data_IF_422151371114
#
_entry.id   IF_422151371114
#
_cell.length_a   1.000
_cell.length_b   1.000
_cell.length_c   1.000
_cell.angle_alpha   90.00
_cell.angle_beta   90.00
_cell.angle_gamma   90.00
#
_symmetry.space_group_name_H-M   'P 1'
#
loop_
_entity.id
_entity.type
_entity.pdbx_description
1 polymer ?
#
# COMPACT_ATOMS: atom_id res chain seq x y z
N UNK A 1 -39.92 -10.09 82.51
CA UNK A 1 -40.36 -11.62 82.41
C UNK A 1 -40.62 -12.31 80.99
N UNK A 2 -39.64 -12.72 80.43
CA UNK A 2 -39.69 -14.38 80.36
C UNK A 2 -40.74 -14.87 79.63
N UNK A 3 -40.58 -15.53 77.84
CA UNK A 3 -39.14 -16.12 77.59
C UNK A 3 -39.54 -17.01 76.51
N UNK A 4 -39.60 -17.55 75.14
CA UNK A 4 -39.26 -18.69 74.72
C UNK A 4 -40.60 -19.11 74.33
N UNK A 5 -40.85 -20.57 73.36
CA UNK A 5 -40.11 -20.97 72.74
C UNK A 5 -41.10 -21.85 71.59
N UNK A 6 -41.05 -22.38 70.55
CA UNK A 6 -39.80 -22.72 69.79
C UNK A 6 -40.32 -23.65 68.40
N UNK A 7 -39.83 -23.55 67.00
CA UNK A 7 -39.48 -24.73 66.26
C UNK A 7 -40.68 -24.25 64.58
N UNK A 8 -39.88 -24.94 63.59
CA UNK A 8 -38.99 -25.18 62.76
C UNK A 8 -39.47 -26.14 61.90
N UNK A 9 -39.29 -25.57 60.50
CA UNK A 9 -39.12 -26.58 59.08
C UNK A 9 -38.40 -25.76 58.09
N UNK A 10 -37.51 -25.84 57.73
CA UNK A 10 -37.20 -26.93 56.46
C UNK A 10 -38.02 -26.43 54.78
N UNK A 11 -36.84 -26.36 53.97
CA UNK A 11 -36.73 -26.00 52.86
C UNK A 11 -35.44 -25.71 52.17
N UNK A 12 -34.49 -25.76 51.87
CA UNK A 12 -33.68 -26.66 50.83
C UNK A 12 -34.01 -25.80 49.46
N UNK A 13 -33.62 -26.54 48.76
CA UNK A 13 -32.86 -25.91 47.10
C UNK A 13 -32.16 -24.50 47.39
N UNK A 14 -31.49 -23.73 47.05
CA UNK A 14 -31.13 -24.42 45.35
C UNK A 14 -29.39 -24.21 45.17
N UNK A 15 -28.93 -25.05 43.77
CA UNK A 15 -27.14 -24.70 44.07
C UNK A 15 -27.18 -23.94 42.47
N UNK A 16 -26.12 -24.33 41.97
CA UNK A 16 -24.76 -23.36 40.80
C UNK A 16 -25.06 -21.88 41.06
N UNK A 17 -23.82 -21.11 40.63
CA UNK A 17 -23.06 -21.33 39.73
C UNK A 17 -21.21 -21.02 39.94
N UNK A 18 -20.08 -22.05 39.68
CA UNK A 18 -19.45 -21.93 40.11
C UNK A 18 -18.26 -22.20 38.81
N UNK A 19 -18.60 -21.95 37.81
CA UNK A 19 -17.26 -21.92 36.73
C UNK A 19 -16.65 -20.67 36.12
N UNK A 20 -15.60 -19.89 36.61
CA UNK A 20 -14.85 -19.35 36.57
C UNK A 20 -13.59 -20.38 35.77
N UNK A 21 -12.84 -19.19 35.15
CA UNK A 21 -11.48 -19.91 34.75
C UNK A 21 -11.24 -20.96 33.59
N UNK A 22 -11.63 -20.95 32.49
CA UNK A 22 -11.00 -20.99 31.19
C UNK A 22 -11.80 -20.44 30.04
N UNK A 23 -11.55 -18.67 30.56
CA UNK A 23 -11.35 -17.80 29.35
C UNK A 23 -10.15 -17.66 29.06
N UNK A 24 -9.33 -18.80 28.36
CA UNK A 24 -7.91 -18.89 27.42
C UNK A 24 -8.56 -18.12 26.18
N UNK A 25 -7.03 -16.94 25.96
CA UNK A 25 -7.32 -16.57 24.64
C UNK A 25 -7.39 -16.44 23.60
N UNK A 26 -8.39 -16.85 22.59
CA UNK A 26 -8.09 -16.60 21.26
C UNK A 26 -8.13 -15.22 20.94
N UNK A 27 -7.17 -14.51 21.44
CA UNK A 27 -7.25 -13.29 21.19
C UNK A 27 -6.23 -13.70 19.94
N UNK A 28 -6.70 -13.68 18.69
CA UNK A 28 -5.99 -14.13 17.40
C UNK A 28 -6.41 -12.33 17.12
N UNK A 29 -5.03 -11.75 17.09
CA UNK A 29 -4.91 -9.84 16.83
C UNK A 29 -5.77 -9.86 15.18
N UNK A 30 -7.08 -9.36 15.11
CA UNK A 30 -7.88 -9.40 14.23
C UNK A 30 -6.95 -7.99 13.19
N UNK A 31 -6.34 -8.94 12.20
CA UNK A 31 -5.32 -7.60 11.30
C UNK A 31 -6.27 -6.94 11.00
N UNK A 32 -6.54 -5.63 10.97
CA UNK A 32 -7.98 -4.60 10.61
C UNK A 32 -6.88 -3.80 9.41
N UNK A 33 -7.63 -4.50 8.10
CA UNK A 33 -7.53 -4.16 6.59
C UNK A 33 -8.81 -2.91 6.66
N UNK A 34 -8.14 -2.03 5.97
CA UNK A 34 -8.58 -0.70 5.53
C UNK A 34 -9.07 -0.11 3.70
N UNK A 35 -9.31 0.03 3.25
CA UNK A 35 -9.92 0.08 1.97
C UNK A 35 -10.15 1.59 1.23
N UNK A 36 -8.49 1.68 0.28
CA UNK A 36 -8.57 2.58 -0.85
C UNK A 36 -9.69 2.16 -2.32
N UNK A 37 -10.18 3.24 -2.06
CA UNK A 37 -10.79 2.96 -3.77
C UNK A 37 -10.48 4.39 -4.74
N UNK A 38 -9.98 3.81 -6.20
CA UNK A 38 -9.27 4.83 -6.53
C UNK A 38 -10.33 4.98 -8.09
N UNK A 39 -10.46 5.74 -8.53
CA UNK A 39 -10.94 5.84 -9.95
C UNK A 39 -9.58 6.22 -10.75
N UNK A 40 -9.64 4.95 -11.56
CA UNK A 40 -8.21 5.51 -12.90
C UNK A 40 -8.66 5.37 -13.79
N UNK A 41 -8.18 6.52 -14.92
CA UNK A 41 -8.17 6.96 -16.41
C UNK A 41 -6.32 6.90 -16.56
N UNK A 42 -6.49 6.76 -17.68
CA UNK A 42 -5.40 6.38 -18.55
C UNK A 42 -5.11 7.44 -20.34
N UNK A 43 -3.82 8.18 -20.08
CA UNK A 43 -3.81 8.92 -21.42
C UNK A 43 -3.03 7.41 -22.53
N UNK A 44 -2.98 6.49 -22.34
CA UNK A 44 -1.87 5.50 -23.08
C UNK A 44 -2.18 4.11 -22.90
N UNK A 45 -2.25 3.02 -23.55
CA UNK A 45 -0.84 3.49 -24.75
C UNK A 45 -2.59 3.86 -25.61
N UNK A 46 -1.87 4.72 -26.75
CA UNK A 46 -2.56 6.00 -27.94
C UNK A 46 -3.07 4.89 -28.71
N UNK A 47 -4.01 5.01 -29.63
CA UNK A 47 -4.11 4.27 -30.76
C UNK A 47 -5.23 2.71 -30.56
N UNK A 48 -5.68 3.06 -29.81
CA UNK A 48 -6.36 1.66 -29.14
C UNK A 48 -5.86 0.49 -28.66
N UNK A 49 -4.63 0.86 -28.40
CA UNK A 49 -4.12 -0.77 -27.24
C UNK A 49 -4.63 -0.18 -26.09
N UNK A 50 -4.48 -1.21 -24.98
CA UNK A 50 -5.09 -1.48 -23.21
C UNK A 50 -3.75 -1.49 -22.59
N UNK A 51 -4.02 -1.00 -20.99
CA UNK A 51 -3.18 -1.30 -20.51
C UNK A 51 -3.40 -2.89 -19.90
N UNK A 52 -2.35 -3.87 -19.85
CA UNK A 52 -2.38 -4.97 -18.95
C UNK A 52 -2.24 -5.03 -17.99
N UNK A 53 -1.86 -4.12 -17.42
CA UNK A 53 -1.46 -4.35 -15.61
C UNK A 53 -1.64 -3.35 -15.01
N UNK A 54 -1.69 -2.69 -14.09
CA UNK A 54 -1.39 -1.96 -12.86
C UNK A 54 -0.70 -1.81 -11.93
N UNK A 55 0.15 -1.53 -11.49
CA UNK A 55 1.50 -1.16 -10.37
C UNK A 55 1.01 -0.21 -9.43
N UNK A 56 0.88 -0.39 -7.94
CA UNK A 56 0.03 0.55 -7.06
C UNK A 56 1.36 0.80 -5.64
N UNK A 57 2.20 1.67 -5.55
CA UNK A 57 2.89 1.66 -4.29
C UNK A 57 2.47 2.93 -3.51
N UNK A 58 2.70 2.36 -2.10
CA UNK A 58 2.98 3.98 -1.23
C UNK A 58 3.25 4.07 -0.12
N UNK A 59 3.75 5.18 -0.12
CA UNK A 59 4.52 5.52 1.05
C UNK A 59 4.28 6.25 2.25
N UNK A 60 4.46 6.50 3.48
CA UNK A 60 3.98 7.51 4.78
C UNK A 60 5.14 7.24 6.13
N UNK A 61 4.44 7.38 6.88
CA UNK A 61 5.73 7.66 8.17
C UNK A 61 4.63 6.89 9.04
N UNK A 62 5.62 5.79 10.61
CA UNK A 62 5.11 5.22 11.80
C UNK A 62 4.86 6.57 13.01
N UNK A 63 4.63 6.20 13.45
CA UNK A 63 4.17 7.24 15.21
C UNK A 63 6.23 7.13 15.95
N UNK A 64 7.18 6.75 15.28
CA UNK A 64 8.30 7.60 15.10
C UNK A 64 8.98 8.60 14.56
N UNK A 65 7.89 8.69 13.42
CA UNK A 65 8.00 9.37 11.81
C UNK A 65 9.05 8.48 10.70
N UNK A 66 9.29 7.40 11.06
CA UNK A 66 10.50 6.35 10.58
C UNK A 66 9.25 6.13 9.03
N UNK A 67 10.05 6.20 7.68
CA UNK A 67 9.60 5.63 6.37
C UNK A 67 9.15 4.27 6.44
N UNK A 68 7.65 4.08 6.31
CA UNK A 68 7.09 2.92 5.71
C UNK A 68 6.52 3.12 4.48
N UNK A 69 6.69 1.99 3.84
CA UNK A 69 6.20 1.62 2.20
C UNK A 69 5.06 0.34 2.21
N UNK A 70 4.15 0.67 1.33
CA UNK A 70 3.44 -0.72 1.13
C UNK A 70 2.99 -0.79 -0.86
N UNK A 71 2.82 -2.35 -0.77
CA UNK A 71 3.20 -3.22 -0.28
C UNK A 71 4.37 -3.66 0.47
N UNK A 72 4.63 -4.36 1.23
CA UNK A 72 5.84 -4.96 1.66
C UNK A 72 6.69 -5.97 1.19
N UNK A 73 5.87 -6.52 0.15
CA UNK A 73 6.49 -7.39 -0.90
C UNK A 73 5.76 -6.62 -2.80
N UNK A 74 7.01 -6.50 -3.21
CA UNK A 74 6.81 -5.75 -4.81
C UNK A 74 6.04 -6.71 -5.23
N UNK A 75 5.71 -8.17 -4.87
CA UNK A 75 4.89 -8.84 -5.87
C UNK A 75 3.99 -9.52 -5.63
N UNK A 76 3.23 -9.01 -4.71
CA UNK A 76 1.62 -8.92 -4.53
C UNK A 76 1.31 -8.79 -5.56
N UNK A 77 -0.10 -9.54 -5.71
CA UNK A 77 -1.21 -10.11 -6.66
C UNK A 77 -1.93 -8.39 -6.30
N UNK A 78 -2.40 -7.98 -5.30
CA UNK A 78 -3.11 -6.91 -5.25
C UNK A 78 -2.85 -5.10 -5.69
N UNK A 79 -1.25 -5.50 -5.19
CA UNK A 79 -0.86 -3.98 -5.85
C UNK A 79 0.03 -4.06 -7.53
N UNK A 80 -0.06 -5.19 -7.82
CA UNK A 80 0.43 -5.72 -9.31
C UNK A 80 -1.07 -6.27 -10.15
N UNK A 81 -2.04 -5.83 -10.00
CA UNK A 81 -3.22 -5.77 -10.88
C UNK A 81 -2.78 -6.40 -12.08
N UNK A 82 -2.85 -7.30 -12.74
CA UNK A 82 -3.57 -8.02 -14.15
C UNK A 82 -4.93 -7.62 -14.29
N UNK A 83 -4.78 -6.65 -15.53
CA UNK A 83 -6.36 -6.46 -16.13
C UNK A 83 -6.51 -6.59 -17.44
N UNK A 84 -5.64 -7.60 -18.35
CA UNK A 84 -5.94 -8.21 -19.77
C UNK A 84 -6.71 -9.22 -19.68
N UNK A 85 -7.06 -10.14 -18.76
CA UNK A 85 -8.18 -11.19 -18.59
C UNK A 85 -9.37 -10.17 -17.90
N UNK A 86 -9.68 -9.28 -17.32
CA UNK A 86 -10.47 -8.53 -16.56
C UNK A 86 -11.66 -7.60 -16.87
N UNK A 87 -11.30 -7.64 -18.47
CA UNK A 87 -11.91 -6.74 -19.67
C UNK A 87 -12.42 -5.19 -19.37
N UNK A 88 -11.17 -4.54 -18.09
CA UNK A 88 -11.30 -3.11 -17.71
C UNK A 88 -10.31 -3.22 -18.38
N UNK A 89 -10.66 -1.52 -19.23
CA UNK A 89 -9.77 -0.43 -19.81
C UNK A 89 -9.84 0.75 -19.38
N UNK A 90 -8.78 1.05 -18.68
CA UNK A 90 -8.57 2.85 -18.21
C UNK A 90 -8.30 3.89 -19.41
N UNK A 91 -8.01 3.24 -20.15
CA UNK A 91 -7.95 3.73 -21.80
C UNK A 91 -8.94 4.50 -22.28
N UNK A 92 -10.05 3.74 -22.11
CA UNK A 92 -11.41 3.50 -22.82
C UNK A 92 -12.02 4.12 -22.13
N UNK A 93 -12.52 4.01 -21.34
CA UNK A 93 -13.11 4.40 -20.14
C UNK A 93 -12.68 4.32 -18.33
N UNK A 94 -12.92 5.24 -17.49
CA UNK A 94 -12.30 5.39 -16.18
C UNK A 94 -12.90 4.08 -14.88
N UNK A 95 -11.79 3.43 -14.74
CA UNK A 95 -12.03 1.97 -14.24
C UNK A 95 -11.48 2.44 -12.19
N UNK A 96 -12.94 2.00 -11.70
CA UNK A 96 -13.43 1.89 -10.00
C UNK A 96 -12.35 1.03 -9.62
N UNK A 97 -11.34 0.53 -9.09
CA UNK A 97 -10.60 -0.30 -7.91
C UNK A 97 -10.60 -0.32 -7.08
N UNK A 98 -10.54 -1.15 -5.73
CA UNK A 98 -10.30 -1.37 -4.68
C UNK A 98 -9.17 -2.26 -4.16
N UNK A 99 -8.14 -1.31 -3.30
CA UNK A 99 -6.69 -1.87 -2.64
C UNK A 99 -7.29 -2.15 -0.95
N UNK A 100 -6.79 -3.04 -0.64
CA UNK A 100 -6.32 -3.23 0.56
C UNK A 100 -5.64 -3.36 1.47
N UNK A 101 -5.40 -2.64 2.01
CA UNK A 101 -3.54 -2.21 3.01
C UNK A 101 -4.71 -2.35 4.65
N UNK A 102 -3.02 -2.59 5.20
CA UNK A 102 -3.02 -3.22 6.46
C UNK A 102 -3.03 -1.60 7.04
N UNK A 103 -4.18 -0.99 8.06
CA UNK A 103 -4.45 0.40 8.65
C UNK A 103 -3.18 0.32 9.56
N UNK A 104 -2.67 -0.11 10.48
CA UNK A 104 -1.67 -0.02 11.01
C UNK A 104 -0.43 0.21 10.50
N UNK A 105 -0.14 0.28 9.36
CA UNK A 105 1.09 0.83 8.66
C UNK A 105 0.89 2.59 8.67
N UNK A 106 0.07 3.06 8.37
CA UNK A 106 0.30 4.05 8.11
C UNK A 106 -1.20 5.01 9.48
N UNK A 107 -1.16 4.38 10.54
CA UNK A 107 -1.70 4.87 11.66
C UNK A 107 -1.58 6.59 11.96
N UNK A 108 0.13 6.79 12.08
CA UNK A 108 1.02 7.46 12.49
C UNK A 108 0.87 9.22 11.63
N UNK A 109 0.74 8.15 10.36
CA UNK A 109 0.61 9.99 9.21
C UNK A 109 -1.06 10.35 9.43
N UNK A 110 -1.60 10.07 10.16
CA UNK A 110 -3.10 10.52 10.30
C UNK A 110 -3.91 9.94 8.82
N UNK A 111 -3.02 8.82 8.26
CA UNK A 111 -3.40 8.34 6.97
C UNK A 111 -3.16 9.07 5.57
N UNK A 112 -2.51 10.00 5.81
CA UNK A 112 -1.65 10.61 4.62
C UNK A 112 -0.49 10.00 4.08
N UNK A 113 -0.36 9.52 3.14
CA UNK A 113 0.18 8.67 2.51
C UNK A 113 0.82 9.50 0.91
N UNK A 114 1.65 9.40 -0.09
CA UNK A 114 2.03 9.99 -0.94
C UNK A 114 1.97 7.98 -1.63
N UNK A 115 1.18 8.44 -3.07
CA UNK A 115 0.68 6.73 -3.50
C UNK A 115 1.09 7.37 -4.73
N UNK A 116 1.71 5.93 -5.40
CA UNK A 116 2.19 6.35 -7.20
C UNK A 116 1.39 4.99 -7.97
N UNK A 117 0.79 5.46 -8.91
CA UNK A 117 0.58 4.12 -9.90
C UNK A 117 1.15 4.12 -11.18
N UNK A 118 1.81 3.63 -11.71
CA UNK A 118 2.23 3.29 -12.94
C UNK A 118 1.08 1.72 -13.86
N UNK A 119 1.08 2.34 -14.90
CA UNK A 119 0.02 1.88 -16.03
C UNK A 119 1.25 1.23 -16.90
N UNK A 120 0.68 -0.46 -16.82
CA UNK A 120 1.95 -1.20 -18.10
C UNK A 120 1.13 -2.13 -19.27
N UNK A 121 2.31 -1.97 -20.43
CA UNK A 121 0.91 -2.54 -21.58
C UNK A 121 2.58 -2.87 -22.27
N UNK A 122 2.34 -4.82 -21.95
CA UNK A 122 3.44 -5.44 -22.82
C UNK A 122 4.56 -5.69 -21.79
N UNK A 123 3.97 -5.46 -20.30
CA UNK A 123 4.91 -5.94 -19.32
C UNK A 123 5.77 -4.65 -18.71
N UNK A 124 5.80 -3.55 -19.81
CA UNK A 124 6.46 -2.32 -19.41
C UNK A 124 5.48 -1.13 -19.06
N UNK A 125 6.07 -0.13 -18.29
CA UNK A 125 5.15 1.18 -17.49
C UNK A 125 5.40 2.01 -19.10
N UNK A 126 3.96 2.63 -19.26
CA UNK A 126 3.98 3.48 -20.38
C UNK A 126 2.95 4.41 -19.96
N UNK A 127 2.72 4.64 -18.69
CA UNK A 127 1.56 5.25 -17.57
C UNK A 127 2.26 5.71 -16.63
N UNK A 128 2.07 6.95 -15.76
CA UNK A 128 2.09 6.99 -14.51
C UNK A 128 1.05 7.79 -14.15
N UNK A 129 1.16 8.28 -12.14
CA UNK A 129 0.63 8.93 -11.74
C UNK A 129 1.46 9.13 -10.46
N UNK A 130 1.02 9.89 -9.54
CA UNK A 130 1.63 10.11 -7.93
C UNK A 130 0.65 11.41 -7.46
N UNK A 131 0.78 11.05 -5.88
CA UNK A 131 0.02 12.26 -5.31
C UNK A 131 -0.13 11.99 -4.18
N UNK A 132 -0.58 13.10 -3.26
CA UNK A 132 -0.98 12.75 -1.72
C UNK A 132 -2.31 12.11 -1.72
N UNK A 133 -2.47 11.13 -1.09
CA UNK A 133 -3.63 10.79 -0.37
C UNK A 133 -4.15 10.43 1.37
N UNK A 134 -5.20 11.10 2.06
CA UNK A 134 -5.73 10.97 2.93
C UNK A 134 -6.47 9.47 3.03
N UNK A 135 -6.26 8.88 3.42
CA UNK A 135 -6.69 7.44 3.89
C UNK A 135 -7.52 7.08 4.60
N UNK A 136 -7.59 8.22 5.86
CA UNK A 136 -8.76 8.61 6.19
C UNK A 136 -9.83 9.39 6.03
N UNK A 137 -9.98 9.58 4.83
CA UNK A 137 -11.13 10.58 4.29
C UNK A 137 -12.65 9.26 3.59
N UNK A 138 -11.42 8.36 3.39
CA UNK A 138 -12.83 7.25 2.98
C UNK A 138 -13.66 7.93 1.34
N UNK A 139 -12.55 8.34 0.91
CA UNK A 139 -13.16 9.29 -0.62
C UNK A 139 -12.37 8.54 -1.53
N UNK A 140 -13.46 8.70 -2.57
CA UNK A 140 -13.07 8.13 -4.23
C UNK A 140 -11.79 8.96 -4.62
N UNK A 141 -10.11 8.56 -4.26
CA UNK A 141 -9.53 9.01 -5.42
C UNK A 141 -9.37 9.19 -7.11
N UNK A 142 -9.41 10.12 -7.36
CA UNK A 142 -9.19 10.46 -8.91
C UNK A 142 -7.53 10.35 -9.60
N UNK A 143 -6.74 8.90 -9.86
CA UNK A 143 -5.73 9.11 -10.73
C UNK A 143 -5.80 9.33 -12.21
N UNK A 144 -5.41 10.49 -12.84
CA UNK A 144 -5.01 10.03 -14.22
C UNK A 144 -3.70 10.34 -14.72
N UNK A 145 -3.50 8.69 -15.07
CA UNK A 145 -2.37 8.30 -15.38
C UNK A 145 -2.13 9.22 -17.23
N UNK A 146 -0.75 10.08 -16.68
CA UNK A 146 -0.46 10.37 -18.11
C UNK A 146 0.86 9.49 -18.54
N UNK A 147 0.80 9.65 -19.86
CA UNK A 147 1.23 9.12 -20.93
C UNK A 147 3.24 9.33 -20.20
N UNK A 148 3.85 8.39 -20.31
CA UNK A 148 5.25 8.56 -20.39
C UNK A 148 5.92 8.86 -21.38
N UNK A 149 7.34 8.86 -20.99
CA UNK A 149 8.14 9.21 -22.58
C UNK A 149 8.33 7.93 -24.01
N UNK A 150 9.92 7.80 -23.92
CA UNK A 150 9.74 6.57 -24.31
C UNK A 150 10.30 5.18 -23.24
N UNK A 151 9.19 4.55 -23.08
CA UNK A 151 8.31 3.09 -22.23
C UNK A 151 9.46 2.51 -22.27
N UNK A 152 10.57 1.89 -23.16
CA UNK A 152 12.15 1.27 -22.60
C UNK A 152 13.09 2.07 -22.13
N UNK A 153 13.16 3.79 -22.33
CA UNK A 153 14.23 3.98 -21.21
C UNK A 153 13.49 4.28 -19.89
N UNK A 154 12.31 4.14 -20.09
CA UNK A 154 11.88 4.14 -18.39
C UNK A 154 11.72 3.63 -17.42
N UNK A 155 12.43 1.67 -18.03
CA UNK A 155 12.48 0.95 -17.43
C UNK A 155 13.66 -0.24 -17.82
N UNK A 156 14.68 0.59 -17.72
CA UNK A 156 15.98 0.09 -18.67
C UNK A 156 16.63 -1.16 -18.64
N UNK A 157 16.14 -2.05 -17.21
CA UNK A 157 16.86 -2.90 -16.85
C UNK A 157 15.81 -4.13 -16.86
N UNK A 158 14.52 -3.86 -17.10
CA UNK A 158 13.05 -4.71 -17.14
C UNK A 158 12.29 -5.24 -15.49
N UNK A 159 12.97 -4.11 -14.88
CA UNK A 159 12.19 -4.46 -13.04
C UNK A 159 10.86 -4.65 -13.02
N UNK A 160 10.36 -3.28 -13.81
CA UNK A 160 8.51 -2.89 -14.56
C UNK A 160 8.82 -1.57 -13.30
N UNK A 161 10.08 -1.00 -12.81
CA UNK A 161 9.81 0.53 -11.74
C UNK A 161 10.23 1.60 -12.60
N UNK A 162 9.87 2.88 -12.15
CA UNK A 162 10.04 4.51 -12.87
C UNK A 162 12.26 4.51 -12.56
N UNK A 163 12.60 4.45 -13.43
CA UNK A 163 14.02 5.49 -13.31
C UNK A 163 13.64 6.78 -13.63
N UNK A 164 13.31 7.45 -12.46
CA UNK A 164 12.87 8.65 -12.62
C UNK A 164 14.31 9.74 -12.54
N UNK A 165 15.88 9.16 -12.79
CA UNK A 165 16.40 10.02 -13.41
C UNK A 165 16.44 10.61 -14.67
N UNK A 166 15.91 9.56 -15.79
CA UNK A 166 15.46 10.04 -16.94
C UNK A 166 14.00 11.04 -17.31
N UNK A 167 14.32 12.12 -18.36
CA UNK A 167 13.40 13.07 -18.03
C UNK A 167 12.16 12.54 -18.72
N UNK A 168 11.17 12.77 -18.05
CA UNK A 168 9.83 12.31 -18.80
C UNK A 168 9.81 11.15 -18.26
N UNK A 169 10.39 10.25 -17.73
CA UNK A 169 10.23 8.41 -17.01
C UNK A 169 9.08 8.69 -15.72
N UNK A 170 9.26 10.19 -14.95
CA UNK A 170 8.43 10.02 -13.94
C UNK A 170 7.35 11.06 -13.60
N UNK A 171 6.46 11.23 -13.07
CA UNK A 171 5.14 12.45 -13.31
C UNK A 171 6.37 13.54 -12.44
N UNK A 172 5.61 14.66 -12.85
CA UNK A 172 6.36 16.29 -12.94
C UNK A 172 5.73 16.56 -10.74
N UNK A 173 6.67 16.56 -9.65
CA UNK A 173 6.85 16.33 -8.63
C UNK A 173 6.53 14.74 -8.07
N UNK A 174 6.48 13.87 -8.61
CA UNK A 174 7.12 12.70 -8.04
C UNK A 174 8.12 13.16 -7.35
N UNK A 175 7.97 12.41 -6.22
CA UNK A 175 9.41 12.45 -5.17
C UNK A 175 10.35 11.39 -5.21
N UNK A 176 11.30 11.13 -4.91
CA UNK A 176 12.32 10.22 -5.03
C UNK A 176 12.23 8.75 -4.27
N UNK A 177 10.99 8.99 -3.43
CA UNK A 177 10.61 7.92 -2.81
C UNK A 177 9.62 6.69 -3.24
N UNK A 178 10.08 6.77 -4.51
CA UNK A 178 9.24 5.68 -6.16
C UNK A 178 9.98 5.61 -7.09
N UNK A 179 11.24 6.43 -7.06
CA UNK A 179 11.93 5.81 -8.31
C UNK A 179 12.82 4.85 -8.18
N UNK A 180 13.14 3.99 -9.12
CA UNK A 180 14.27 3.12 -9.00
C UNK A 180 15.73 3.49 -8.52
N UNK A 181 16.48 2.75 -7.83
CA UNK A 181 17.87 3.36 -7.16
C UNK A 181 18.88 3.09 -7.96
N UNK A 182 18.63 2.37 -9.05
CA UNK A 182 20.00 1.70 -9.94
C UNK A 182 19.50 1.33 -11.55
N UNK A 183 19.52 1.97 -12.63
CA UNK A 183 18.48 2.12 -13.69
C UNK A 183 19.41 0.71 -14.43
N UNK A 184 20.33 -0.13 -13.79
CA UNK A 184 21.57 -0.92 -14.35
C UNK A 184 21.04 -2.53 -13.82
N UNK A 185 20.21 -2.23 -12.93
CA UNK A 185 20.39 -3.73 -12.09
C UNK A 185 18.72 -4.02 -11.33
N UNK A 186 18.27 -5.47 -12.65
CA UNK A 186 16.77 -5.96 -12.20
C UNK A 186 16.67 -6.39 -11.14
N UNK A 187 17.52 -6.60 -10.29
CA UNK A 187 16.91 -6.21 -8.30
C UNK A 187 17.18 -5.32 -7.34
N UNK A 188 17.52 -4.56 -8.14
CA UNK A 188 17.12 -2.70 -7.32
C UNK A 188 15.35 -2.85 -7.52
N UNK A 189 15.12 -1.59 -7.07
CA UNK A 189 13.49 -1.35 -6.73
C UNK A 189 13.75 -0.17 -5.74
N UNK A 190 12.39 0.50 -5.48
CA UNK A 190 12.37 1.65 -4.72
C UNK A 190 12.18 1.30 -3.22
N UNK A 191 11.84 -0.06 -2.90
CA UNK A 191 11.83 -0.87 -1.60
C UNK A 191 13.51 -1.70 -1.14
N UNK A 192 14.02 -1.65 -1.85
CA UNK A 192 15.38 -2.08 -2.04
C UNK A 192 16.28 -1.68 -1.08
N UNK A 193 16.93 -1.56 -0.40
CA UNK A 193 18.23 -1.37 0.59
C UNK A 193 19.34 -1.67 0.34
N UNK A 194 19.67 -1.93 -1.15
CA UNK A 194 21.59 -1.63 -1.72
C UNK A 194 21.24 -0.34 -1.89
N UNK A 195 21.91 0.66 -1.34
CA UNK A 195 22.44 2.38 -1.51
C UNK A 195 20.99 2.47 -2.01
N UNK A 196 19.84 2.90 -0.88
CA UNK A 196 18.76 3.48 -0.59
C UNK A 196 19.52 5.37 -0.94
N UNK A 197 18.31 5.50 -2.02
CA UNK A 197 18.52 6.96 -2.80
C UNK A 197 19.38 7.77 -1.83
N UNK A 198 21.16 8.04 -1.38
CA UNK A 198 21.27 8.94 -0.89
C UNK A 198 21.83 10.02 -2.58
N UNK A 199 21.22 11.10 -2.06
CA UNK A 199 21.91 12.37 -2.80
C UNK A 199 22.95 11.98 -2.33
N UNK A 200 24.18 12.00 -3.31
CA UNK A 200 25.41 12.14 -3.50
C UNK A 200 25.94 13.42 -3.11
N UNK A 201 25.37 14.36 -2.23
CA UNK A 201 25.58 15.83 -2.09
C UNK A 201 26.91 16.01 -1.27
N UNK A 202 27.51 16.88 -1.99
CA UNK A 202 29.08 17.35 -2.47
C UNK A 202 30.19 17.18 -0.90
N UNK A 203 29.58 16.52 0.64
CA UNK A 203 30.24 16.83 1.46
C UNK A 203 30.34 15.71 2.30
N UNK A 204 31.56 15.14 3.02
CA UNK A 204 32.03 14.38 3.86
C UNK A 204 31.57 13.27 4.40
N UNK A 205 30.86 12.42 3.71
CA UNK A 205 30.68 11.00 3.84
C UNK A 205 31.64 9.83 2.59
N UNK A 206 32.59 9.50 2.47
CA UNK A 206 34.02 9.09 2.30
C UNK A 206 33.61 7.39 1.82
N UNK A 207 33.49 6.34 2.14
CA UNK A 207 33.16 5.17 1.81
C UNK A 207 32.03 4.33 2.11
N UNK A 208 31.11 4.82 0.90
CA UNK A 208 30.11 4.24 0.20
C UNK A 208 30.54 3.23 -0.73
N UNK A 209 30.43 1.77 0.09
CA UNK A 209 30.97 0.37 0.11
C UNK A 209 29.75 -0.58 0.06
N UNK A 210 29.16 -1.01 0.00
CA UNK A 210 28.13 -2.27 0.18
C UNK A 210 28.53 -3.36 0.31
#
# INVERSE_FOLDING_TARGET
MNTLTNRAARMLLTALTAAALVGGACGGDEVAYDRLYLEVSSSAPSGGGTLDGLRILMVGQDDSGARVVYPESLSDPQFNLNLAETGLDPVANPVVIQVQYQNEHFAATKGKVRLSLTGRAGGLPVTAWEGEVDLTAKTLVKAHLTALGDAATCDADGDGFLNCGQDGCCPAGAGDAFADCDDTSAGASPWGTEDACEPCDDALDNDCSG
#
